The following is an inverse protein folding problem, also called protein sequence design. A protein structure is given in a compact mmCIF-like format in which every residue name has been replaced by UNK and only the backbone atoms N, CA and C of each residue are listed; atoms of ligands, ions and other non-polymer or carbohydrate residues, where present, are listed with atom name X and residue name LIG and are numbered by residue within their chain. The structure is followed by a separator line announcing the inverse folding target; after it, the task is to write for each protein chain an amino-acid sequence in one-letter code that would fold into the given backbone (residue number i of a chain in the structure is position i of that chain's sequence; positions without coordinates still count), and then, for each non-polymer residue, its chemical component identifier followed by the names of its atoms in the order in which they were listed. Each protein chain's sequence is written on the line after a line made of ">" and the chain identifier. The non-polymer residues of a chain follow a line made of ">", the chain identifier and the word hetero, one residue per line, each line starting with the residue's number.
data_IF_662495345710
#
_entry.id   IF_662495345710
#
_cell.length_a   1.000
_cell.length_b   1.000
_cell.length_c   1.000
_cell.angle_alpha   90.00
_cell.angle_beta   90.00
_cell.angle_gamma   90.00
#
_symmetry.space_group_name_H-M   'P 1'
#
loop_
_entity.id
_entity.type
_entity.pdbx_description
1 polymer ?
#
# COMPACT_ATOMS: atom_id res chain seq x y z
N UNK A 1 -43.77 -43.51 -34.10
CA UNK A 1 -43.90 -44.90 -32.82
C UNK A 1 -42.13 -44.98 -32.76
N UNK A 2 -41.57 -45.79 -33.40
CA UNK A 2 -40.25 -46.34 -32.87
C UNK A 2 -39.19 -45.46 -33.86
N UNK A 3 -39.36 -44.94 -34.60
CA UNK A 3 -38.72 -43.55 -35.21
C UNK A 3 -38.50 -42.35 -34.61
N UNK A 4 -40.10 -41.78 -34.06
CA UNK A 4 -40.24 -40.60 -33.19
C UNK A 4 -39.26 -41.06 -32.35
N UNK A 5 -39.20 -41.92 -31.20
CA UNK A 5 -38.69 -42.26 -30.29
C UNK A 5 -37.20 -41.99 -30.22
N UNK A 6 -36.24 -42.63 -31.59
CA UNK A 6 -35.45 -42.64 -32.37
C UNK A 6 -34.71 -41.23 -31.99
N UNK A 7 -35.51 -40.35 -33.01
CA UNK A 7 -35.39 -39.07 -33.06
C UNK A 7 -35.89 -37.88 -31.90
N UNK A 8 -35.86 -38.58 -31.10
CA UNK A 8 -36.00 -38.04 -29.92
C UNK A 8 -35.09 -38.09 -28.81
N UNK A 9 -34.38 -39.49 -28.69
CA UNK A 9 -33.19 -39.66 -28.28
C UNK A 9 -32.31 -39.04 -28.49
N UNK A 10 -32.15 -38.82 -30.01
CA UNK A 10 -30.80 -38.65 -30.58
C UNK A 10 -30.92 -37.09 -30.68
N UNK A 11 -31.91 -36.16 -30.55
CA UNK A 11 -31.79 -34.55 -30.26
C UNK A 11 -31.64 -34.91 -28.62
N UNK A 12 -31.90 -35.17 -27.53
CA UNK A 12 -31.83 -35.14 -26.33
C UNK A 12 -30.00 -35.16 -26.46
N UNK A 13 -29.32 -37.06 -26.70
CA UNK A 13 -27.77 -36.91 -26.61
C UNK A 13 -27.30 -35.42 -27.36
N UNK A 14 -27.91 -34.93 -28.46
CA UNK A 14 -26.95 -33.79 -28.99
C UNK A 14 -27.24 -32.60 -28.05
N UNK A 15 -28.57 -32.14 -27.72
CA UNK A 15 -28.30 -30.67 -26.37
C UNK A 15 -27.83 -31.56 -25.41
N UNK A 16 -27.50 -32.98 -24.78
CA UNK A 16 -27.00 -33.25 -23.65
C UNK A 16 -25.74 -32.88 -23.77
N UNK A 17 -24.71 -33.17 -25.10
CA UNK A 17 -23.52 -33.04 -25.43
C UNK A 17 -22.81 -31.24 -25.26
N UNK A 18 -24.32 -31.23 -26.04
CA UNK A 18 -23.91 -29.14 -26.47
C UNK A 18 -23.61 -28.61 -24.97
N UNK A 19 -24.76 -29.01 -24.04
CA UNK A 19 -24.71 -28.65 -22.28
C UNK A 19 -23.42 -29.05 -21.82
N UNK A 20 -23.06 -30.28 -21.95
CA UNK A 20 -21.72 -30.41 -21.26
C UNK A 20 -20.34 -30.06 -21.47
N UNK A 21 -20.59 -29.98 -22.94
CA UNK A 21 -19.43 -28.74 -23.36
C UNK A 21 -19.38 -27.65 -22.77
N UNK A 22 -20.52 -27.01 -23.08
CA UNK A 22 -20.54 -25.37 -22.79
C UNK A 22 -20.30 -25.43 -20.70
N UNK A 23 -20.55 -26.24 -20.28
CA UNK A 23 -20.71 -26.55 -18.70
C UNK A 23 -18.76 -26.89 -18.84
N UNK A 24 -17.95 -27.89 -19.86
CA UNK A 24 -16.62 -27.05 -19.25
C UNK A 24 -16.04 -26.45 -19.75
N UNK A 25 -16.19 -25.68 -20.57
CA UNK A 25 -15.89 -24.05 -20.72
C UNK A 25 -16.54 -23.05 -19.56
N UNK A 26 -17.20 -23.00 -19.35
CA UNK A 26 -17.72 -22.27 -18.37
C UNK A 26 -16.82 -22.71 -16.69
N UNK A 27 -16.69 -24.13 -16.46
CA UNK A 27 -15.67 -24.34 -15.26
C UNK A 27 -14.40 -23.86 -15.33
N UNK A 28 -13.61 -23.85 -16.63
CA UNK A 28 -12.26 -23.51 -17.14
C UNK A 28 -12.55 -22.22 -17.06
N UNK A 29 -13.11 -21.14 -17.47
CA UNK A 29 -13.04 -19.49 -17.09
C UNK A 29 -13.24 -19.57 -15.68
N UNK A 30 -14.23 -19.97 -15.24
CA UNK A 30 -14.18 -19.87 -13.54
C UNK A 30 -12.74 -19.89 -12.61
N UNK A 31 -12.31 -21.23 -13.04
CA UNK A 31 -11.27 -21.67 -12.65
C UNK A 31 -9.99 -20.85 -12.91
N UNK A 32 -10.12 -19.97 -14.10
CA UNK A 32 -9.12 -19.19 -14.15
C UNK A 32 -9.65 -17.21 -13.70
N UNK A 33 -10.87 -17.09 -13.64
CA UNK A 33 -11.15 -16.32 -13.08
C UNK A 33 -10.65 -16.24 -11.52
N UNK A 34 -10.97 -17.27 -10.83
CA UNK A 34 -11.02 -17.51 -9.50
C UNK A 34 -9.22 -17.34 -9.43
N UNK A 35 -8.14 -17.59 -9.93
CA UNK A 35 -6.92 -18.27 -9.86
C UNK A 35 -6.03 -16.11 -9.96
N UNK A 36 -7.40 -15.38 -11.11
CA UNK A 36 -7.07 -14.08 -11.17
C UNK A 36 -7.03 -13.40 -10.42
N UNK A 37 -8.23 -13.37 -9.62
CA UNK A 37 -9.09 -12.99 -8.47
C UNK A 37 -8.36 -13.13 -7.23
N UNK A 38 -7.67 -14.34 -7.03
CA UNK A 38 -6.52 -14.23 -5.62
C UNK A 38 -4.93 -13.66 -5.75
N UNK A 39 -4.70 -13.61 -6.83
CA UNK A 39 -3.64 -12.84 -7.42
C UNK A 39 -3.82 -10.98 -6.99
N UNK A 40 -5.00 -10.87 -7.31
CA UNK A 40 -5.28 -8.98 -7.94
C UNK A 40 -5.28 -9.07 -6.02
N UNK A 41 -6.14 -9.60 -5.09
CA UNK A 41 -5.98 -10.05 -3.66
C UNK A 41 -4.99 -9.35 -2.98
N UNK A 42 -3.99 -10.78 -3.46
CA UNK A 42 -3.04 -10.72 -2.68
C UNK A 42 -2.24 -9.31 -3.21
N UNK A 43 -2.11 -8.77 -4.02
CA UNK A 43 -1.38 -7.63 -4.91
C UNK A 43 -2.13 -6.48 -3.80
N UNK A 44 -3.23 -6.58 -4.00
CA UNK A 44 -4.06 -5.32 -3.52
C UNK A 44 -3.54 -5.33 -1.86
N UNK A 45 -3.80 -6.17 -1.07
CA UNK A 45 -3.24 -6.52 0.26
C UNK A 45 -1.89 -5.70 0.66
N UNK A 46 -0.89 -6.52 -0.77
CA UNK A 46 0.85 -6.24 -0.50
C UNK A 46 0.50 -4.46 -0.25
N UNK A 47 0.38 -4.01 -1.44
CA UNK A 47 -0.16 -2.49 -2.06
C UNK A 47 -0.76 -1.56 -0.71
N UNK A 48 -1.92 -1.79 -0.30
CA UNK A 48 -2.13 -1.61 1.30
C UNK A 48 -1.64 -1.50 2.32
N UNK A 49 -0.54 -2.58 2.35
CA UNK A 49 0.77 -2.13 3.19
C UNK A 49 1.87 -1.50 3.14
N UNK A 50 2.37 -1.64 1.92
CA UNK A 50 3.54 -0.03 1.39
C UNK A 50 2.74 0.81 1.86
N UNK A 51 1.46 1.14 1.24
CA UNK A 51 0.22 2.50 1.47
C UNK A 51 0.89 2.93 2.80
N UNK A 52 0.18 1.99 3.74
CA UNK A 52 0.42 2.64 5.13
C UNK A 52 1.49 2.70 5.79
N UNK A 53 2.59 1.96 5.28
CA UNK A 53 4.03 2.06 5.77
C UNK A 53 4.67 3.53 5.33
N UNK A 54 4.53 3.87 4.41
CA UNK A 54 4.64 4.81 3.56
C UNK A 54 3.74 6.40 4.12
N UNK A 55 2.83 6.18 4.00
CA UNK A 55 1.91 7.05 5.12
C UNK A 55 2.92 7.31 6.43
N UNK A 56 2.92 6.39 7.26
CA UNK A 56 3.52 6.71 8.49
C UNK A 56 4.77 7.31 8.43
N UNK A 57 5.60 6.75 7.43
CA UNK A 57 7.30 7.20 7.17
C UNK A 57 7.00 9.27 6.52
N UNK A 58 5.73 9.32 5.67
CA UNK A 58 5.68 10.82 5.71
C UNK A 58 4.73 11.53 6.76
N UNK A 59 4.41 11.10 7.53
CA UNK A 59 4.03 11.50 9.11
C UNK A 59 5.26 11.79 9.67
N UNK A 60 6.31 10.94 9.86
CA UNK A 60 7.19 10.79 10.79
C UNK A 60 7.90 12.24 10.15
N UNK A 61 8.16 12.24 8.59
CA UNK A 61 9.46 13.16 8.46
C UNK A 61 8.53 14.69 8.60
N UNK A 62 7.25 14.67 8.24
CA UNK A 62 6.49 15.69 8.33
C UNK A 62 6.78 16.50 10.01
N UNK A 63 6.29 15.40 11.14
CA UNK A 63 6.93 15.69 12.53
C UNK A 63 8.27 16.29 12.05
N UNK A 64 9.01 15.62 12.22
CA UNK A 64 10.80 15.62 12.06
C UNK A 64 11.17 17.27 11.32
N UNK A 65 10.44 17.42 10.36
CA UNK A 65 10.03 18.91 9.52
C UNK A 65 9.76 20.14 10.66
N UNK A 66 8.76 19.68 11.55
CA UNK A 66 8.04 20.28 12.52
C UNK A 66 8.98 20.99 13.67
N UNK A 67 9.43 19.33 14.05
CA UNK A 67 10.69 19.52 15.11
C UNK A 67 12.69 20.40 14.70
N UNK A 68 12.60 19.57 13.43
CA UNK A 68 13.55 20.53 13.21
C UNK A 68 13.75 22.21 13.68
N UNK A 69 14.76 22.33 14.07
CA UNK A 69 15.01 23.94 14.38
C UNK A 69 15.37 24.51 13.04
N UNK A 70 14.18 25.52 12.90
CA UNK A 70 14.24 26.55 11.81
C UNK A 70 15.62 27.24 11.63
N UNK A 71 16.56 27.04 10.46
CA UNK A 71 17.74 26.88 10.48
C UNK A 71 18.02 28.81 10.82
N UNK A 72 16.99 29.52 11.08
CA UNK A 72 17.06 30.74 11.36
C UNK A 72 17.07 30.77 13.12
N UNK A 73 16.05 30.43 13.25
CA UNK A 73 16.15 29.85 14.97
C UNK A 73 17.31 29.33 15.43
N UNK A 74 17.68 28.09 14.55
CA UNK A 74 19.36 27.33 15.36
C UNK A 74 20.36 28.57 15.09
N UNK A 75 20.37 29.25 14.22
CA UNK A 75 21.61 30.59 14.26
C UNK A 75 21.61 31.52 15.51
N UNK A 76 20.32 31.69 15.90
CA UNK A 76 19.61 32.93 16.68
C UNK A 76 19.98 31.92 17.76
N UNK A 77 19.96 31.25 18.58
CA UNK A 77 20.17 30.20 19.22
C UNK A 77 21.46 30.07 20.00
N UNK A 78 22.26 29.59 18.75
CA UNK A 78 23.91 29.93 18.42
C UNK A 78 24.86 31.14 18.94
N UNK A 79 24.06 32.61 18.53
CA UNK A 79 24.59 33.55 18.64
C UNK A 79 24.05 33.82 19.95
N UNK A 80 23.50 33.92 20.82
CA UNK A 80 22.31 34.05 22.08
C UNK A 80 23.43 32.94 22.78
N UNK A 81 23.40 32.04 22.68
CA UNK A 81 24.92 31.31 23.64
C UNK A 81 26.53 31.91 23.08
N UNK A 82 26.79 32.12 22.35
CA UNK A 82 28.19 33.18 22.26
C UNK A 82 27.86 34.19 23.08
N UNK A 83 27.12 34.90 22.68
CA UNK A 83 26.86 36.34 23.61
C UNK A 83 27.29 36.42 25.25
N UNK A 84 26.51 35.17 25.51
CA UNK A 84 26.07 34.53 26.99
C UNK A 84 27.61 33.66 27.73
N UNK A 85 28.61 33.52 27.05
CA UNK A 85 29.61 32.68 27.02
C UNK A 85 30.98 34.19 27.15
N UNK A 86 30.60 34.99 26.48
CA UNK A 86 31.35 36.45 26.35
C UNK A 86 31.21 37.25 27.71
N UNK A 87 29.83 37.28 28.16
CA UNK A 87 29.51 37.88 29.39
C UNK A 87 30.05 37.24 30.25
N UNK A 88 29.99 35.78 30.47
CA UNK A 88 30.62 34.83 31.68
C UNK A 88 32.07 35.35 31.41
N UNK A 89 32.36 35.13 30.59
CA UNK A 89 34.09 35.60 30.23
C UNK A 89 34.45 36.72 31.24
N UNK A 90 33.58 37.98 30.90
CA UNK A 90 34.04 39.29 30.70
C UNK A 90 33.55 39.51 32.80
N UNK A 91 32.42 38.84 33.03
CA UNK A 91 32.51 38.76 34.54
C UNK A 91 33.51 38.19 35.29
N UNK A 92 33.91 36.66 34.77
CA UNK A 92 35.56 35.71 35.46
C UNK A 92 36.31 36.43 35.68
N UNK A 93 36.60 37.86 34.80
CA UNK A 93 37.73 38.75 34.21
C UNK A 93 37.83 39.65 35.34
N UNK A 94 36.46 40.55 35.52
CA UNK A 94 35.75 41.20 36.45
C UNK A 94 36.38 41.02 37.68
N UNK A 95 36.18 39.78 38.19
CA UNK A 95 36.44 38.87 39.50
C UNK A 95 37.22 38.61 39.51
N UNK A 96 38.52 38.59 38.65
CA UNK A 96 40.09 38.04 39.11
C UNK A 96 40.70 39.01 38.84
N UNK A 97 40.18 40.33 38.98
CA UNK A 97 41.24 41.94 39.22
C UNK A 97 40.46 42.36 40.27
#
# INVERSE_FOLDING_TARGET
>A
MASELQDTLDRIINKSNILIEKYRVLSGEKEELEVKLELVEEDNERLRKENEALRQDNEYMKMARAVAPDPEKAAQVRSMISTLVRDIDRCINQLNE
#
